data_IF_578863818669
#
_entry.id   IF_578863818669
#
_cell.length_a   1.000
_cell.length_b   1.000
_cell.length_c   1.000
_cell.angle_alpha   90.00
_cell.angle_beta   90.00
_cell.angle_gamma   90.00
#
_symmetry.space_group_name_H-M   'P 1'
#
loop_
_entity.id
_entity.type
_entity.pdbx_description
1 polymer ?
#
# COMPACT_ATOMS: atom_id res chain seq x y z
N UNK A 1 -3.95 5.58 -15.33
CA UNK A 1 -4.78 6.39 -14.72
C UNK A 1 -6.10 5.54 -13.69
N UNK A 2 -6.37 5.90 -12.38
CA UNK A 2 -7.89 5.56 -11.75
C UNK A 2 -8.93 6.58 -11.80
N UNK A 3 -8.82 7.66 -12.74
CA UNK A 3 -9.48 8.68 -12.88
C UNK A 3 -11.14 8.26 -13.13
N UNK A 4 -11.33 6.99 -13.57
CA UNK A 4 -13.05 6.38 -14.38
C UNK A 4 -13.23 5.44 -12.87
N UNK A 5 -12.22 5.15 -11.88
CA UNK A 5 -12.77 4.30 -11.28
C UNK A 5 -13.13 5.24 -9.78
N UNK A 6 -12.16 6.76 -9.62
CA UNK A 6 -12.25 7.45 -8.49
C UNK A 6 -13.73 8.65 -9.26
N UNK A 7 -13.58 8.82 -9.86
CA UNK A 7 -15.60 9.07 -10.49
C UNK A 7 -16.56 7.83 -10.58
N UNK A 8 -16.47 7.12 -10.51
CA UNK A 8 -17.21 6.07 -10.29
C UNK A 8 -17.52 5.90 -8.86
N UNK A 9 -16.67 6.02 -7.78
CA UNK A 9 -17.00 6.09 -6.81
C UNK A 9 -17.61 7.64 -5.95
N UNK A 10 -17.08 8.79 -6.57
CA UNK A 10 -17.84 9.71 -6.72
C UNK A 10 -18.92 9.93 -6.97
N UNK A 11 -19.68 9.27 -7.65
CA UNK A 11 -21.01 9.36 -8.54
C UNK A 11 -21.42 8.39 -7.61
N UNK A 12 -21.38 6.98 -7.57
CA UNK A 12 -22.10 6.08 -6.97
C UNK A 12 -22.36 6.25 -5.45
N UNK A 13 -21.05 6.53 -4.50
CA UNK A 13 -21.17 6.26 -3.16
C UNK A 13 -21.62 7.55 -2.86
N UNK A 14 -22.00 9.09 -3.34
CA UNK A 14 -22.58 10.46 -3.37
C UNK A 14 -21.46 10.96 -2.42
N UNK A 15 -19.68 10.42 -2.41
CA UNK A 15 -18.83 10.82 -2.05
C UNK A 15 -17.75 11.86 -2.43
N UNK A 16 -17.14 13.00 -1.77
CA UNK A 16 -16.04 13.58 -2.18
C UNK A 16 -15.07 12.75 -2.33
N UNK A 17 -14.14 12.38 -3.64
CA UNK A 17 -13.19 11.68 -3.49
C UNK A 17 -11.99 12.57 -3.56
N UNK A 18 -10.97 12.36 -2.70
CA UNK A 18 -9.90 12.86 -2.92
C UNK A 18 -8.51 11.69 -4.02
N UNK A 19 -8.24 12.07 -4.81
CA UNK A 19 -7.01 11.47 -5.43
C UNK A 19 -5.84 11.80 -5.27
N UNK A 20 -5.20 11.44 -4.53
CA UNK A 20 -3.60 11.77 -4.39
C UNK A 20 -2.82 11.00 -5.61
N UNK A 21 -2.26 12.18 -6.17
CA UNK A 21 -1.00 12.45 -6.95
C UNK A 21 0.45 12.11 -6.64
N UNK A 22 0.58 11.24 -5.86
CA UNK A 22 1.70 10.91 -4.54
C UNK A 22 2.95 10.73 -5.37
N UNK A 23 4.18 10.67 -5.14
CA UNK A 23 5.72 10.73 -5.44
C UNK A 23 5.92 9.21 -6.35
N UNK A 24 6.41 8.82 -7.46
CA UNK A 24 6.61 7.39 -7.97
C UNK A 24 7.63 7.19 -7.70
N UNK A 25 8.04 5.73 -7.22
CA UNK A 25 9.89 5.20 -7.35
C UNK A 25 9.70 4.99 -8.94
N UNK A 26 11.17 4.99 -10.03
CA UNK A 26 12.30 4.88 -8.69
C UNK A 26 12.68 6.71 -8.05
N UNK A 27 12.40 7.16 -9.07
CA UNK A 27 12.33 8.64 -8.34
C UNK A 27 12.50 9.05 -7.17
N UNK A 28 11.48 8.85 -6.50
CA UNK A 28 11.06 9.06 -5.28
C UNK A 28 10.62 7.60 -4.07
N UNK A 29 11.78 7.08 -4.08
CA UNK A 29 11.94 5.89 -3.33
C UNK A 29 11.00 6.28 -1.83
N UNK A 30 10.99 4.90 -0.81
CA UNK A 30 10.27 5.14 0.02
C UNK A 30 11.05 5.92 0.97
N UNK A 31 10.32 6.91 1.94
CA UNK A 31 8.95 7.67 2.28
C UNK A 31 8.07 7.61 1.65
N UNK A 32 8.62 8.32 0.12
CA UNK A 32 8.13 9.73 -0.73
C UNK A 32 6.64 9.42 -0.58
N UNK A 33 5.88 8.24 -1.21
CA UNK A 33 4.39 7.68 -1.32
C UNK A 33 3.76 8.04 -0.47
N UNK A 34 4.70 7.64 0.81
CA UNK A 34 3.69 7.46 1.89
C UNK A 34 3.48 8.78 2.96
N UNK A 35 4.58 9.95 2.71
CA UNK A 35 4.67 10.74 2.86
C UNK A 35 3.60 11.51 2.60
N UNK A 36 3.69 11.56 0.81
CA UNK A 36 2.59 12.20 0.62
C UNK A 36 0.77 11.84 0.75
N UNK A 37 0.76 10.65 0.39
CA UNK A 37 -0.65 10.41 0.92
C UNK A 37 -1.29 10.70 2.19
N UNK A 38 -0.11 10.39 3.79
CA UNK A 38 -0.29 11.08 4.85
C UNK A 38 -0.79 12.54 4.76
N UNK A 39 0.51 13.16 4.39
CA UNK A 39 0.36 14.66 4.09
C UNK A 39 -1.09 15.15 3.46
N UNK A 40 -1.48 14.40 2.23
CA UNK A 40 -2.64 15.13 1.48
C UNK A 40 -3.90 14.42 2.83
N UNK A 41 -3.99 13.47 3.01
CA UNK A 41 -4.67 12.97 4.11
C UNK A 41 -4.88 14.08 5.32
N UNK A 42 -3.61 14.26 6.24
CA UNK A 42 -3.95 15.26 7.06
C UNK A 42 -4.33 16.43 6.80
N UNK A 43 -4.21 17.35 6.00
CA UNK A 43 -4.34 18.71 4.96
C UNK A 43 -6.04 18.23 4.69
N UNK A 44 -6.79 17.53 4.46
CA UNK A 44 -8.31 17.07 4.16
C UNK A 44 -8.80 16.99 5.37
N UNK A 45 -8.44 16.10 6.35
CA UNK A 45 -8.98 16.04 7.60
C UNK A 45 -9.51 17.69 7.98
N UNK A 46 -7.71 18.27 7.98
CA UNK A 46 -7.54 19.86 8.69
C UNK A 46 -8.50 20.33 8.35
N UNK A 47 -8.77 20.46 6.93
CA UNK A 47 -10.02 21.43 6.21
C UNK A 47 -11.05 21.03 6.25
N UNK A 48 -11.96 19.60 6.65
CA UNK A 48 -13.11 18.76 5.97
C UNK A 48 -14.14 19.46 5.72
N UNK A 49 -14.56 21.01 6.79
CA UNK A 49 -15.14 21.85 6.48
C UNK A 49 -15.58 22.07 4.89
N UNK A 50 -14.65 22.81 4.17
CA UNK A 50 -13.94 23.05 3.71
C UNK A 50 -14.66 22.52 1.91
N UNK A 51 -14.97 21.23 2.30
CA UNK A 51 -15.23 20.28 1.36
C UNK A 51 -16.84 19.61 2.04
N UNK A 52 -17.68 20.03 2.82
CA UNK A 52 -18.65 19.82 2.88
C UNK A 52 -19.26 18.68 3.21
N UNK A 53 -17.78 18.25 4.10
CA UNK A 53 -18.00 16.30 4.28
C UNK A 53 -18.02 16.67 6.19
N UNK A 54 -18.53 15.27 6.36
CA UNK A 54 -18.82 15.11 7.97
C UNK A 54 -17.70 14.15 8.31
N UNK A 55 -16.71 14.83 9.57
CA UNK A 55 -15.40 14.45 9.99
C UNK A 55 -15.68 12.79 10.65
N UNK A 56 -17.30 12.78 10.83
CA UNK A 56 -16.94 11.16 11.30
C UNK A 56 -17.70 9.91 10.23
N UNK A 57 -17.39 10.48 8.87
CA UNK A 57 -17.14 9.30 7.94
C UNK A 57 -16.25 9.93 6.79
N UNK A 58 -15.13 9.92 7.20
CA UNK A 58 -13.58 10.12 6.33
C UNK A 58 -13.27 8.05 6.09
N UNK A 59 -12.78 8.05 4.85
CA UNK A 59 -12.55 6.89 5.13
C UNK A 59 -11.55 7.05 3.81
N UNK A 60 -10.31 6.13 3.72
CA UNK A 60 -8.96 5.39 3.20
C UNK A 60 -9.44 4.19 2.04
N UNK A 61 -9.02 4.84 0.67
CA UNK A 61 -9.29 3.51 -0.29
C UNK A 61 -7.79 3.19 -0.45
N UNK A 62 -7.53 2.37 -1.27
CA UNK A 62 -6.53 1.98 -1.99
C UNK A 62 -5.76 0.73 -2.94
N UNK A 63 -5.63 0.61 -3.97
CA UNK A 63 -5.11 -0.75 -4.82
C UNK A 63 -4.09 -1.18 -5.07
N UNK A 64 -3.76 -1.95 -4.74
CA UNK A 64 -1.92 -2.57 -4.73
C UNK A 64 -1.41 -1.88 -4.16
N UNK A 65 -0.35 -1.07 -4.27
CA UNK A 65 0.38 -0.37 -3.98
C UNK A 65 -0.06 0.59 -3.06
N UNK A 66 -1.21 1.30 -3.54
CA UNK A 66 -2.33 2.67 -3.02
C UNK A 66 -3.32 1.33 -1.99
N UNK A 67 -3.38 0.39 -2.30
CA UNK A 67 -3.57 -0.47 -0.61
C UNK A 67 -2.40 -0.81 0.40
N UNK A 68 -1.37 -0.56 0.03
CA UNK A 68 -0.68 -0.68 1.40
C UNK A 68 -0.61 0.40 1.87
N UNK A 69 -0.17 1.72 0.45
CA UNK A 69 -0.36 3.16 1.09
C UNK A 69 -1.72 3.14 2.45
N UNK A 70 -2.86 3.13 1.96
CA UNK A 70 -4.00 3.61 2.80
C UNK A 70 -3.58 2.63 3.94
N UNK A 71 -3.54 1.46 3.98
CA UNK A 71 -3.15 0.47 4.84
C UNK A 71 -1.93 1.50 6.33
N UNK A 72 -1.16 1.61 5.76
CA UNK A 72 -0.13 2.20 6.46
C UNK A 72 -0.14 3.81 7.24
N UNK A 73 -1.03 4.35 6.20
CA UNK A 73 -1.56 5.65 6.82
C UNK A 73 -3.13 5.40 7.80
N UNK A 74 -3.37 4.55 7.28
CA UNK A 74 -4.56 4.14 8.36
C UNK A 74 -3.76 3.86 10.12
N UNK A 75 -3.17 3.06 9.91
CA UNK A 75 -2.21 2.72 10.98
C UNK A 75 -1.45 3.88 12.19
N UNK A 76 -0.87 4.95 11.16
CA UNK A 76 -0.26 6.57 12.00
C UNK A 76 -2.22 7.13 12.17
N UNK A 77 -2.81 7.26 11.61
CA UNK A 77 -3.74 7.91 12.01
C UNK A 77 -4.82 7.53 13.16
N UNK A 78 -4.66 6.10 13.32
CA UNK A 78 -5.51 5.84 14.20
C UNK A 78 -4.43 5.76 15.98
N UNK A 79 -3.16 6.39 15.97
CA UNK A 79 -2.35 7.07 16.82
C UNK A 79 -2.88 8.87 16.94
N UNK A 80 -3.50 9.71 16.41
CA UNK A 80 -3.70 10.81 15.95
C UNK A 80 -5.22 11.10 16.76
N UNK A 81 -5.00 11.54 17.63
CA UNK A 81 -6.50 11.77 18.72
C UNK A 81 -6.49 13.62 18.50
N UNK A 82 -5.52 13.95 17.91
CA UNK A 82 -5.83 15.59 17.18
C UNK A 82 -6.76 15.68 15.90
N UNK A 83 -7.06 14.60 15.28
CA UNK A 83 -7.71 14.48 13.79
C UNK A 83 -8.98 13.80 14.48
N UNK A 84 -9.65 13.70 13.03
CA UNK A 84 -10.97 12.83 12.97
C UNK A 84 -10.93 11.01 12.85
N UNK A 85 -11.34 10.55 13.26
CA UNK A 85 -11.02 9.11 13.31
C UNK A 85 -11.51 8.46 11.90
N UNK A 86 -10.92 7.72 11.27
CA UNK A 86 -11.38 6.98 9.95
C UNK A 86 -12.31 5.62 10.21
N UNK A 87 -13.35 6.15 9.54
CA UNK A 87 -14.61 5.12 9.68
C UNK A 87 -14.75 3.62 9.12
N UNK A 88 -13.47 3.62 7.74
CA UNK A 88 -13.11 2.59 7.45
C UNK A 88 -11.91 2.45 6.64
N UNK A 89 -11.60 1.85 6.42
CA UNK A 89 -10.02 1.20 5.31
C UNK A 89 -10.72 0.45 4.18
N UNK A 90 -10.49 0.65 2.93
CA UNK A 90 -10.85 -0.14 2.05
C UNK A 90 -9.82 -0.42 1.17
N UNK A 91 -9.60 -2.11 1.35
CA UNK A 91 -8.06 -2.41 1.11
C UNK A 91 -8.20 -3.38 -0.64
N UNK A 92 -8.26 -3.21 -1.71
CA UNK A 92 -8.47 -3.27 -2.78
C UNK A 92 -6.90 -4.46 -2.93
N UNK A 93 -6.65 -5.84 -3.03
CA UNK A 93 -5.62 -6.97 -3.53
C UNK A 93 -4.73 -6.33 -3.29
N UNK A 94 -4.65 -5.74 -1.47
CA UNK A 94 -3.31 -4.97 -1.23
C UNK A 94 -1.55 -5.68 -0.76
N UNK A 95 -0.82 -4.88 -1.28
CA UNK A 95 0.47 -5.63 -1.20
C UNK A 95 1.08 -5.16 0.30
N UNK A 96 0.80 -5.96 1.35
CA UNK A 96 0.65 -5.85 2.95
C UNK A 96 2.06 -6.10 3.30
N UNK A 97 2.79 -7.01 2.71
CA UNK A 97 4.45 -7.67 2.76
C UNK A 97 4.97 -7.63 2.11
N UNK A 98 6.46 -7.64 1.86
CA UNK A 98 7.47 -7.70 0.91
C UNK A 98 8.95 -8.60 1.67
N UNK A 99 8.39 -9.18 2.76
CA UNK A 99 9.51 -10.22 3.41
C UNK A 99 9.15 -11.65 2.69
N UNK A 100 8.55 -12.59 2.20
CA UNK A 100 8.23 -13.25 1.73
C UNK A 100 7.41 -13.67 0.55
N UNK A 101 8.02 -13.88 -0.65
CA UNK A 101 7.81 -13.66 -2.02
C UNK A 101 7.20 -15.13 -2.42
N UNK A 102 7.17 -16.48 -1.85
CA UNK A 102 7.49 -17.62 -1.95
C UNK A 102 5.97 -18.10 -1.21
N UNK A 103 4.93 -17.15 -0.91
CA UNK A 103 3.50 -17.65 -0.48
C UNK A 103 3.04 -18.47 -1.41
N UNK A 104 2.09 -19.42 -0.74
CA UNK A 104 1.46 -20.45 -2.26
C UNK A 104 0.64 -19.93 -2.94
N UNK A 105 0.09 -18.38 -2.84
CA UNK A 105 -1.02 -17.58 -3.68
C UNK A 105 0.23 -17.45 -4.83
N UNK A 106 1.28 -16.82 -4.34
CA UNK A 106 2.56 -16.37 -5.79
C UNK A 106 3.44 -17.77 -6.19
N UNK A 107 3.18 -19.01 -5.77
CA UNK A 107 3.42 -19.90 -6.22
C UNK A 107 2.80 -20.28 -7.27
N UNK A 108 1.28 -20.44 -6.79
CA UNK A 108 0.25 -20.63 -7.77
C UNK A 108 0.17 -19.70 -9.08
N UNK A 109 0.38 -18.39 -8.22
CA UNK A 109 0.14 -17.50 -9.64
C UNK A 109 1.12 -17.08 -10.44
N UNK A 110 2.20 -17.34 -10.01
CA UNK A 110 3.68 -16.87 -10.22
C UNK A 110 3.48 -16.24 -11.56
N UNK A 111 2.84 -16.77 -12.87
CA UNK A 111 2.87 -16.17 -14.19
C UNK A 111 1.57 -16.04 -14.53
N UNK A 112 0.39 -15.59 -13.89
CA UNK A 112 -0.85 -15.08 -14.13
C UNK A 112 -0.61 -13.58 -14.44
N UNK A 113 -1.30 -12.82 -15.60
CA UNK A 113 -1.08 -11.66 -15.95
C UNK A 113 -2.41 -10.79 -15.22
N UNK A 114 -2.27 -9.79 -14.67
CA UNK A 114 -1.11 -8.88 -15.62
C UNK A 114 0.09 -8.77 -14.39
N UNK A 115 0.10 -9.53 -13.45
CA UNK A 115 1.24 -9.14 -12.08
C UNK A 115 1.73 -10.68 -11.88
N UNK A 116 3.26 -11.11 -12.46
CA UNK A 116 3.89 -11.95 -12.66
C UNK A 116 4.51 -11.64 -11.12
N UNK A 117 5.37 -12.75 -10.04
CA UNK A 117 5.88 -13.27 -9.05
C UNK A 117 7.13 -12.10 -9.50
N UNK A 118 8.12 -12.26 -10.11
CA UNK A 118 8.99 -11.88 -10.50
C UNK A 118 8.77 -9.94 -10.59
N UNK A 119 7.75 -9.82 -11.14
CA UNK A 119 7.81 -8.17 -11.11
C UNK A 119 6.85 -7.50 -9.77
N UNK A 120 6.61 -8.54 -9.32
CA UNK A 120 6.47 -7.70 -7.31
C UNK A 120 7.37 -7.65 -6.58
N UNK A 121 8.88 -8.52 -6.69
CA UNK A 121 10.00 -8.53 -5.73
C UNK A 121 10.50 -7.33 -7.07
N UNK A 122 10.74 -7.01 -8.09
CA UNK A 122 11.45 -5.98 -8.73
C UNK A 122 10.89 -4.49 -8.51
N UNK A 123 9.41 -4.76 -8.07
CA UNK A 123 8.49 -3.28 -7.54
C UNK A 123 9.20 -2.77 -6.18
N UNK A 124 9.34 -4.00 -5.30
CA UNK A 124 9.81 -3.79 -4.06
C UNK A 124 11.00 -3.02 -3.97
N UNK A 125 12.17 -3.58 -4.52
CA UNK A 125 13.23 -3.62 -4.52
C UNK A 125 13.26 -1.67 -5.36
N UNK A 126 12.74 -1.07 -6.22
CA UNK A 126 11.99 -0.02 -6.69
C UNK A 126 12.05 0.98 -6.07
N UNK A 127 10.59 0.02 -5.04
CA UNK A 127 10.50 1.26 -4.09
C UNK A 127 11.31 1.22 -2.45
N UNK A 128 11.85 -0.08 -2.09
CA UNK A 128 12.83 0.00 -1.12
C UNK A 128 14.07 0.54 -1.34
N UNK A 129 14.57 1.25 -2.44
CA UNK A 129 15.94 1.37 -2.25
C UNK A 129 16.88 0.52 -2.28
N UNK A 130 16.27 -0.50 -2.69
CA UNK A 130 16.95 -1.86 -3.44
C UNK A 130 17.54 -1.42 -4.94
N UNK A 131 18.40 -2.62 -5.32
CA UNK A 131 18.72 -2.64 -6.74
C UNK A 131 18.09 -3.40 -7.29
N UNK A 132 17.09 -3.72 -8.72
CA UNK A 132 16.12 -4.52 -9.31
C UNK A 132 17.19 -5.52 -9.65
N UNK A 133 18.55 -5.11 -10.18
CA UNK A 133 19.52 -6.71 -10.44
C UNK A 133 19.41 -7.63 -9.38
N UNK A 134 19.31 -7.21 -8.22
CA UNK A 134 18.99 -8.38 -7.12
C UNK A 134 17.66 -9.08 -7.31
N UNK A 135 16.71 -9.10 -8.16
CA UNK A 135 15.48 -9.59 -8.19
C UNK A 135 15.31 -10.81 -7.62
N UNK A 136 16.04 -11.48 -8.73
CA UNK A 136 16.51 -12.88 -8.62
C UNK A 136 16.93 -13.96 -6.85
N UNK A 137 17.63 -12.78 -6.40
CA UNK A 137 17.97 -13.54 -5.11
C UNK A 137 17.22 -13.05 -4.05
N UNK A 138 16.41 -11.77 -4.18
CA UNK A 138 15.11 -11.61 -3.51
C UNK A 138 13.77 -12.58 -4.08
N UNK A 139 13.54 -12.90 -4.61
CA UNK A 139 12.80 -14.43 -5.15
C UNK A 139 13.77 -16.18 -4.33
N UNK A 140 14.69 -15.86 -4.33
CA UNK A 140 15.31 -16.68 -3.06
C UNK A 140 15.31 -16.65 -1.46
N UNK A 141 14.46 -15.31 -1.13
CA UNK A 141 14.55 -14.99 -0.24
C UNK A 141 15.61 -14.75 0.50
N UNK A 142 16.79 -14.41 -0.06
CA UNK A 142 18.53 -14.36 0.19
C UNK A 142 18.09 -12.59 1.40
N UNK A 143 17.39 -11.90 1.48
CA UNK A 143 17.01 -10.81 2.10
C UNK A 143 16.67 -10.85 3.43
N UNK A 144 16.14 -12.31 3.54
CA UNK A 144 15.97 -13.00 5.13
C UNK A 144 17.05 -13.32 5.46
N UNK A 145 17.75 -12.79 6.89
CA UNK A 145 18.51 -13.79 7.57
C UNK A 145 18.40 -15.25 7.84
N UNK A 146 19.40 -16.23 7.29
CA UNK A 146 18.84 -17.37 8.31
C UNK A 146 18.27 -17.41 9.53
N UNK A 147 18.75 -17.07 11.02
CA UNK A 147 17.97 -16.92 11.96
C UNK A 147 16.59 -16.29 12.12
N UNK A 148 16.40 -15.11 11.53
CA UNK A 148 14.94 -14.98 11.48
C UNK A 148 14.05 -16.04 10.71
N UNK A 149 14.55 -16.48 9.44
CA UNK A 149 13.80 -17.72 8.95
C UNK A 149 13.40 -18.73 9.74
N UNK A 150 14.41 -18.89 10.54
CA UNK A 150 14.26 -20.14 11.76
C UNK A 150 13.24 -19.99 13.08
N UNK A 151 13.46 -18.22 13.24
CA UNK A 151 12.96 -18.14 14.14
C UNK A 151 11.18 -17.96 14.05
N UNK A 152 10.96 -17.87 12.98
CA UNK A 152 9.75 -17.00 12.31
C UNK A 152 9.25 -18.15 11.21
N UNK A 153 9.10 -19.32 11.54
CA UNK A 153 8.91 -20.28 10.48
C UNK A 153 7.91 -20.66 10.64
N UNK A 154 7.19 -20.70 11.57
CA UNK A 154 5.70 -20.86 11.83
C UNK A 154 4.44 -19.77 11.60
N UNK A 155 5.26 -19.12 11.26
CA UNK A 155 4.24 -17.65 10.73
C UNK A 155 4.80 -17.50 9.19
N UNK A 156 5.75 -17.57 8.59
CA UNK A 156 6.25 -17.33 7.22
C UNK A 156 6.46 -18.87 6.32
N UNK A 157 6.04 -20.01 6.45
CA UNK A 157 6.46 -21.37 5.89
C UNK A 157 4.91 -21.50 5.57
N UNK A 158 4.50 -21.41 4.26
CA UNK A 158 3.71 -22.58 3.62
C UNK A 158 3.11 -24.22 4.07
N UNK A 159 3.89 -24.37 4.97
CA UNK A 159 3.70 -25.84 5.04
C UNK A 159 3.46 -25.91 6.37
#
# INVERSE_FOLDING_TARGET
>A
SHEKICRYLAKEGQLVVVSVGYRLAPEHKYPAAYEDCLGATIHFMRNIEHYGVDPANVIVCGDSAGGNLAAAVSQTLAGRPDLPKLRAQILIYPGLQAVDFDLPSYQQNQRVPPLLREHVAFFALQYLNGDAANTKEILEGSHIPPDMRLKYRMWVNPD
#
